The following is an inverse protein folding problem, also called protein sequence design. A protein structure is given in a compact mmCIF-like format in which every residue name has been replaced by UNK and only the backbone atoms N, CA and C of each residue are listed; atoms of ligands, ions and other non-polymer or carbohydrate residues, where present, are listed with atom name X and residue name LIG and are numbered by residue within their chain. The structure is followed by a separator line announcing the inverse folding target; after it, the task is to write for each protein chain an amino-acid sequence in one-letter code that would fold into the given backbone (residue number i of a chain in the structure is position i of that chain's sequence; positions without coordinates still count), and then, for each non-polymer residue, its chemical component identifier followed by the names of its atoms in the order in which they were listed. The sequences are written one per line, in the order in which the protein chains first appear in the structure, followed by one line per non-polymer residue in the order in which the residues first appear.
data_IF_018918934239
#
_entry.id   IF_018918934239
#
_cell.length_a   1.000
_cell.length_b   1.000
_cell.length_c   1.000
_cell.angle_alpha   90.00
_cell.angle_beta   90.00
_cell.angle_gamma   90.00
#
_symmetry.space_group_name_H-M   'P 1'
#
loop_
_entity.id
_entity.type
_entity.pdbx_description
1 polymer ?
#
# COMPACT_ATOMS: atom_id res chain seq x y z
N UNK A 1 1.54 -47.39 -25.01
CA UNK A 1 0.92 -46.67 -23.92
C UNK A 1 1.33 -46.08 -22.96
N UNK A 2 1.26 -44.73 -22.83
CA UNK A 2 1.89 -43.54 -22.00
C UNK A 2 0.62 -43.40 -21.02
N UNK A 3 0.93 -43.85 -19.78
CA UNK A 3 -0.05 -43.28 -18.90
C UNK A 3 0.32 -41.67 -18.34
N UNK A 4 -0.71 -40.79 -18.10
CA UNK A 4 -0.34 -39.51 -17.34
C UNK A 4 -0.35 -39.65 -15.96
N UNK A 5 0.40 -38.40 -15.43
CA UNK A 5 0.22 -37.97 -14.32
C UNK A 5 1.16 -37.05 -14.10
N UNK A 6 1.67 -35.52 -13.25
CA UNK A 6 0.28 -34.45 -13.65
C UNK A 6 1.58 -33.37 -13.01
N UNK A 7 0.83 -32.10 -13.41
CA UNK A 7 1.39 -30.46 -13.26
C UNK A 7 1.38 -30.23 -11.89
N UNK A 8 2.82 -29.78 -11.22
CA UNK A 8 3.11 -29.18 -10.51
C UNK A 8 4.28 -28.16 -10.41
N UNK A 9 4.20 -26.95 -10.96
CA UNK A 9 4.16 -25.59 -11.11
C UNK A 9 5.62 -25.27 -10.11
N UNK A 10 6.65 -25.88 -10.58
CA UNK A 10 8.18 -25.59 -9.55
C UNK A 10 8.91 -24.88 -10.32
N UNK A 11 9.41 -23.66 -10.55
CA UNK A 11 10.38 -23.11 -11.75
C UNK A 11 10.28 -21.84 -11.37
N UNK A 12 11.81 -21.00 -11.50
CA UNK A 12 12.89 -21.26 -10.63
C UNK A 12 13.16 -19.98 -10.44
N UNK A 13 14.74 -19.37 -9.59
CA UNK A 13 15.15 -18.49 -9.36
C UNK A 13 15.83 -18.71 -10.69
N UNK A 14 15.83 -17.19 -10.88
CA UNK A 14 17.13 -16.57 -11.81
C UNK A 14 17.56 -15.48 -11.45
N UNK A 15 18.78 -15.32 -10.89
CA UNK A 15 19.92 -14.91 -10.95
C UNK A 15 20.30 -14.07 -12.08
N UNK A 16 20.80 -12.98 -12.44
CA UNK A 16 21.42 -12.47 -13.60
C UNK A 16 22.08 -11.13 -13.21
N UNK A 17 23.09 -11.17 -12.57
CA UNK A 17 23.97 -10.23 -12.91
C UNK A 17 24.85 -9.98 -13.66
N UNK A 18 24.83 -8.25 -13.89
CA UNK A 18 26.03 -7.45 -14.76
C UNK A 18 26.49 -7.58 -15.92
N UNK A 19 26.29 -5.95 -16.08
CA UNK A 19 27.35 -5.11 -16.87
C UNK A 19 26.74 -4.88 -18.60
N UNK A 20 26.14 -3.85 -18.11
CA UNK A 20 26.30 -2.70 -19.64
C UNK A 20 25.96 -1.44 -19.22
N UNK A 21 27.13 -0.21 -19.83
CA UNK A 21 27.48 1.01 -19.38
C UNK A 21 26.94 2.32 -19.74
N UNK A 22 27.09 2.95 -19.62
CA UNK A 22 26.75 4.40 -19.97
C UNK A 22 25.63 5.12 -20.45
N UNK A 23 25.14 5.67 -20.03
CA UNK A 23 25.10 7.41 -20.45
C UNK A 23 23.59 8.21 -20.85
N UNK A 24 23.32 9.26 -20.19
CA UNK A 24 22.64 10.24 -20.40
C UNK A 24 21.70 10.48 -21.71
N UNK A 25 20.56 11.06 -21.99
CA UNK A 25 20.38 12.61 -20.67
C UNK A 25 18.72 12.75 -21.23
N UNK A 26 17.89 13.80 -20.12
CA UNK A 26 16.66 14.31 -20.46
C UNK A 26 15.36 13.49 -21.00
N UNK A 27 14.28 12.78 -19.97
CA UNK A 27 13.06 12.87 -20.59
C UNK A 27 11.90 12.69 -19.19
N UNK A 28 12.01 13.93 -18.66
CA UNK A 28 10.87 13.80 -17.40
C UNK A 28 9.36 13.72 -18.32
N UNK A 29 8.86 12.19 -17.78
CA UNK A 29 7.56 12.37 -18.45
C UNK A 29 7.32 10.45 -16.84
N UNK A 30 6.88 11.44 -16.04
CA UNK A 30 5.45 10.42 -15.71
C UNK A 30 4.53 10.04 -16.26
N UNK A 31 4.18 9.15 -17.49
CA UNK A 31 3.29 8.70 -18.03
C UNK A 31 1.85 8.66 -17.11
N UNK A 32 1.58 10.13 -16.48
CA UNK A 32 0.42 10.70 -16.68
C UNK A 32 -0.77 10.58 -17.70
N UNK A 33 -1.10 9.24 -17.97
CA UNK A 33 -2.24 9.11 -18.98
C UNK A 33 -3.31 10.52 -18.28
N UNK A 34 -3.60 11.49 -18.45
CA UNK A 34 -4.23 12.17 -18.73
C UNK A 34 -5.19 12.24 -19.89
N UNK A 35 -6.14 11.42 -19.74
CA UNK A 35 -7.24 11.30 -20.70
C UNK A 35 -8.17 12.57 -20.64
N UNK A 36 -8.57 12.93 -21.80
CA UNK A 36 -9.66 14.49 -21.52
C UNK A 36 -10.64 14.14 -19.90
N UNK A 37 -10.84 14.77 -19.41
CA UNK A 37 -12.04 14.20 -17.88
C UNK A 37 -13.05 13.97 -18.28
N UNK A 38 -13.31 13.23 -18.27
CA UNK A 38 -14.72 12.89 -18.24
C UNK A 38 -15.36 12.99 -16.64
N UNK A 39 -16.50 13.62 -16.89
CA UNK A 39 -17.24 14.31 -15.66
C UNK A 39 -17.38 13.15 -14.93
N UNK A 40 -16.84 13.53 -13.41
CA UNK A 40 -17.03 12.72 -12.53
C UNK A 40 -18.41 12.41 -11.85
N UNK A 41 -19.61 12.24 -12.70
CA UNK A 41 -20.54 12.31 -11.90
C UNK A 41 -21.05 11.10 -10.94
N UNK A 42 -21.41 11.49 -10.06
CA UNK A 42 -21.87 10.67 -8.79
C UNK A 42 -20.86 9.81 -7.67
N UNK A 43 -20.11 10.33 -6.79
CA UNK A 43 -20.21 10.32 -5.38
C UNK A 43 -19.64 8.38 -4.73
N UNK A 44 -18.52 8.74 -4.95
CA UNK A 44 -18.03 7.33 -4.57
C UNK A 44 -16.32 7.59 -4.95
N UNK A 45 -15.34 8.29 -3.53
CA UNK A 45 -14.44 8.20 -3.87
C UNK A 45 -13.69 7.67 -3.26
N UNK A 46 -12.88 6.36 -3.77
CA UNK A 46 -12.17 5.39 -2.80
C UNK A 46 -11.00 6.16 -2.20
N UNK A 47 -10.98 5.84 -0.89
CA UNK A 47 -9.71 6.24 0.30
C UNK A 47 -8.54 5.01 0.21
N UNK A 48 -7.54 5.71 0.05
CA UNK A 48 -6.18 4.15 0.94
C UNK A 48 -5.53 4.93 1.67
N UNK A 49 -5.47 4.02 2.57
CA UNK A 49 -4.06 4.67 3.31
C UNK A 49 -2.71 4.00 3.78
N UNK A 50 -1.81 4.36 3.79
CA UNK A 50 -0.23 3.71 3.66
C UNK A 50 0.45 3.33 4.50
N UNK A 51 1.71 3.47 4.08
CA UNK A 51 2.85 3.33 5.14
C UNK A 51 3.94 3.67 4.53
N UNK A 52 5.28 4.48 4.93
CA UNK A 52 6.03 4.21 4.41
C UNK A 52 7.48 4.51 5.32
N UNK A 53 8.94 4.08 5.43
CA UNK A 53 9.65 3.95 5.89
C UNK A 53 10.65 5.08 5.39
N UNK A 54 11.23 6.31 5.86
CA UNK A 54 12.07 7.45 5.78
C UNK A 54 12.89 7.37 7.14
N UNK A 55 14.16 7.72 6.41
CA UNK A 55 15.43 7.81 7.58
C UNK A 55 14.98 6.68 8.44
N UNK A 56 14.79 5.83 8.63
CA UNK A 56 14.31 4.88 10.07
C UNK A 56 13.42 5.04 11.17
N UNK A 57 12.29 6.13 10.60
CA UNK A 57 10.86 6.68 10.86
C UNK A 57 9.92 6.29 10.27
N UNK A 58 8.75 5.70 10.97
CA UNK A 58 7.56 5.08 10.38
C UNK A 58 6.78 6.05 9.47
N UNK A 59 6.19 6.11 8.59
CA UNK A 59 5.25 7.49 8.27
C UNK A 59 4.33 7.10 7.47
N UNK A 60 2.59 7.59 7.94
CA UNK A 60 2.06 7.41 7.08
C UNK A 60 1.34 8.19 6.20
N UNK A 61 0.70 7.73 5.24
CA UNK A 61 -0.13 8.37 4.20
C UNK A 61 -1.34 7.89 3.71
N UNK A 62 -2.26 9.01 3.53
CA UNK A 62 -3.20 9.17 2.74
C UNK A 62 -3.37 9.40 1.45
N UNK A 63 -4.31 8.81 0.34
CA UNK A 63 -4.44 9.42 -0.85
C UNK A 63 -6.45 8.83 -1.26
N UNK A 64 -6.60 10.10 -1.81
CA UNK A 64 -7.80 8.97 -3.19
C UNK A 64 -8.07 8.95 -4.19
N UNK A 65 -8.73 8.25 -4.64
CA UNK A 65 -8.74 8.34 -6.05
C UNK A 65 -10.46 7.26 -6.42
N UNK A 66 -10.68 7.75 -7.86
CA UNK A 66 -12.00 7.32 -8.51
C UNK A 66 -12.26 5.92 -8.00
N UNK A 67 -11.20 4.87 -8.01
CA UNK A 67 -11.29 3.43 -7.79
C UNK A 67 -10.52 3.10 -6.75
N UNK A 68 -10.46 1.80 -6.69
CA UNK A 68 -9.37 1.36 -5.28
C UNK A 68 -8.23 1.41 -5.58
N UNK A 69 -8.25 0.66 -7.02
CA UNK A 69 -6.65 0.41 -7.55
C UNK A 69 -5.69 1.75 -7.81
N UNK A 70 -6.54 2.84 -8.41
CA UNK A 70 -6.05 4.26 -8.58
C UNK A 70 -6.02 4.36 -6.99
N UNK A 71 -6.84 4.48 -5.73
CA UNK A 71 -6.24 5.42 -4.31
C UNK A 71 -5.13 4.45 -4.32
N UNK A 72 -5.20 3.19 -4.15
CA UNK A 72 -3.49 2.48 -4.04
C UNK A 72 -2.42 2.76 -4.52
N UNK A 73 -2.76 3.30 -5.56
CA UNK A 73 -1.66 3.93 -6.42
C UNK A 73 -0.90 5.08 -6.01
N UNK A 74 -2.07 5.95 -5.90
CA UNK A 74 -1.93 7.51 -5.69
C UNK A 74 -1.24 7.10 -4.01
N UNK A 75 -1.89 6.96 -3.14
CA UNK A 75 -0.88 6.36 -1.36
C UNK A 75 0.28 6.14 -1.50
N UNK A 76 0.90 5.11 -2.76
CA UNK A 76 2.70 4.96 -2.73
C UNK A 76 3.16 5.96 -3.87
N UNK A 77 2.51 5.89 -4.52
CA UNK A 77 3.06 7.65 -5.38
C UNK A 77 3.28 8.65 -4.48
N UNK A 78 2.35 9.22 -3.47
CA UNK A 78 2.45 10.13 -2.30
C UNK A 78 3.84 9.46 -1.13
N UNK A 79 3.58 8.48 -0.73
CA UNK A 79 4.69 8.27 -0.04
C UNK A 79 6.24 8.38 -0.97
N UNK A 80 6.29 8.25 -1.98
CA UNK A 80 7.69 8.16 -2.80
C UNK A 80 7.94 8.96 -2.77
N UNK A 81 6.95 10.15 -3.58
CA UNK A 81 7.53 12.17 -3.46
C UNK A 81 7.88 12.20 -1.72
N UNK A 82 7.12 11.67 -0.73
CA UNK A 82 7.59 11.96 0.64
C UNK A 82 9.19 11.47 0.78
N UNK A 83 9.80 10.83 -0.16
CA UNK A 83 11.09 10.12 0.03
C UNK A 83 11.17 9.01 0.92
N UNK A 84 10.18 8.29 1.29
CA UNK A 84 10.28 7.20 2.03
C UNK A 84 11.02 5.68 0.80
N UNK A 85 11.70 4.89 2.04
CA UNK A 85 12.38 3.93 1.08
C UNK A 85 11.80 3.03 0.76
N UNK A 86 10.20 2.33 1.47
CA UNK A 86 9.58 1.46 1.73
C UNK A 86 8.24 2.16 1.55
N UNK A 87 7.28 1.66 0.59
CA UNK A 87 6.15 2.36 0.34
C UNK A 87 4.99 1.01 0.29
N UNK A 88 4.08 1.03 1.38
CA UNK A 88 3.44 0.56 1.65
C UNK A 88 2.02 0.77 0.79
N UNK A 89 0.70 0.70 0.76
CA UNK A 89 -0.53 0.60 0.87
C UNK A 89 -1.70 -0.67 1.59
N UNK A 90 -1.60 0.43 2.67
CA UNK A 90 -2.06 -0.98 3.62
C UNK A 90 -3.55 -1.31 3.79
N UNK A 91 -4.45 -0.32 3.40
CA UNK A 91 -5.96 -0.54 3.40
C UNK A 91 -6.45 0.28 2.32
N UNK A 92 -7.04 -0.20 1.49
CA UNK A 92 -8.59 0.80 1.02
C UNK A 92 -9.63 0.44 0.76
N UNK A 93 -10.56 0.82 0.81
CA UNK A 93 -11.87 0.99 0.55
C UNK A 93 -12.31 1.71 0.03
N UNK A 94 -13.73 1.62 -0.84
CA UNK A 94 -14.92 2.72 -1.72
C UNK A 94 -16.08 2.89 -0.67
N UNK A 95 -15.91 1.74 0.72
CA UNK A 95 -17.11 2.37 1.08
C UNK A 95 -17.32 3.54 2.61
N UNK A 96 -18.01 3.23 3.09
CA UNK A 96 -18.42 4.67 4.29
C UNK A 96 -17.67 3.94 5.71
N UNK A 97 -16.74 3.36 4.78
CA UNK A 97 -15.81 2.84 6.45
C UNK A 97 -14.43 3.99 6.58
N UNK A 98 -13.88 4.23 7.80
CA UNK A 98 -12.72 4.50 8.32
C UNK A 98 -11.78 3.53 7.70
N UNK A 99 -10.56 3.93 7.00
CA UNK A 99 -9.97 2.82 7.16
C UNK A 99 -8.42 4.23 8.09
N UNK A 100 -7.45 2.45 8.59
CA UNK A 100 -6.32 3.41 9.21
C UNK A 100 -5.09 2.10 8.66
N UNK A 101 -3.99 3.04 8.86
CA UNK A 101 -2.40 2.47 9.39
C UNK A 101 -2.35 2.23 10.39
N UNK A 102 -1.60 0.59 11.23
CA UNK A 102 -1.38 1.16 12.33
C UNK A 102 0.63 0.79 12.75
N UNK A 103 1.34 1.57 13.31
CA UNK A 103 2.57 0.97 13.04
C UNK A 103 3.17 0.91 14.79
N UNK A 104 3.97 0.12 15.00
CA UNK A 104 4.91 0.86 15.90
C UNK A 104 6.29 1.41 15.61
N UNK A 105 6.61 2.60 16.48
CA UNK A 105 8.21 2.88 16.45
C UNK A 105 9.14 2.26 17.08
N UNK A 106 9.27 0.87 17.20
CA UNK A 106 10.01 0.26 17.59
C UNK A 106 11.49 -0.05 17.06
N UNK A 107 11.12 0.01 15.64
CA UNK A 107 12.18 -0.39 14.48
C UNK A 107 11.74 -2.11 13.72
N UNK A 108 10.33 -2.04 14.30
CA UNK A 108 10.18 -4.06 13.64
C UNK A 108 9.90 -3.39 12.24
N UNK A 109 9.45 -2.08 11.75
CA UNK A 109 8.99 -2.36 10.44
C UNK A 109 7.29 -2.48 10.33
N UNK A 110 6.97 -3.12 11.52
CA UNK A 110 5.94 -4.10 11.58
C UNK A 110 4.63 -2.48 11.38
N UNK A 111 3.66 -3.05 10.37
CA UNK A 111 2.42 -2.38 9.91
C UNK A 111 0.79 -3.12 9.35
N UNK A 112 -0.18 -2.87 9.91
CA UNK A 112 -1.18 -3.68 9.43
C UNK A 112 -2.41 -2.37 8.86
N UNK A 113 -3.23 -2.40 8.29
CA UNK A 113 -3.92 -1.87 7.63
C UNK A 113 -5.68 -3.10 9.06
N UNK A 114 -6.29 -1.44 9.01
CA UNK A 114 -8.20 -2.02 9.60
C UNK A 114 -8.91 -1.17 8.93
N UNK A 115 -10.09 -1.62 8.82
CA UNK A 115 -11.43 -0.48 8.87
C UNK A 115 -12.70 -0.68 9.37
N UNK A 116 -13.09 0.26 9.62
CA UNK A 116 -14.28 0.24 10.69
C UNK A 116 -14.96 1.35 10.18
N UNK A 117 -16.75 1.55 11.31
CA UNK A 117 -17.19 2.84 11.10
C UNK A 117 -16.54 3.85 11.66
N UNK A 118 -15.62 3.80 12.60
CA UNK A 118 -15.00 4.55 13.09
C UNK A 118 -13.56 4.24 13.27
N UNK A 119 -12.49 5.20 13.61
CA UNK A 119 -10.91 5.51 13.74
C UNK A 119 -11.01 3.88 14.78
N UNK A 120 -11.77 3.95 15.63
CA UNK A 120 -10.91 3.34 17.07
C UNK A 120 -11.29 2.06 16.57
N UNK A 121 -12.79 1.97 15.59
CA UNK A 121 -13.18 0.54 15.13
C UNK A 121 -11.71 0.15 14.13
N UNK A 122 -11.72 1.09 13.39
CA UNK A 122 -10.61 0.51 12.43
C UNK A 122 -9.45 -0.01 12.91
N UNK A 123 -8.96 0.98 14.21
CA UNK A 123 -7.73 0.17 14.90
C UNK A 123 -7.77 -0.80 15.46
N UNK A 124 -9.14 -1.17 15.95
CA UNK A 124 -9.11 -2.51 16.48
C UNK A 124 -9.06 -3.48 15.93
N UNK A 125 -10.01 -3.13 13.91
CA UNK A 125 -9.69 -4.78 13.35
C UNK A 125 -7.77 -4.49 12.74
N UNK A 126 -7.40 -3.64 12.42
CA UNK A 126 -6.10 -3.38 12.36
C UNK A 126 -5.23 -4.32 12.92
N UNK A 127 -5.36 -4.52 14.25
CA UNK A 127 -4.94 -5.17 15.22
C UNK A 127 -4.94 -6.75 15.30
N UNK A 128 -6.78 -7.02 14.71
CA UNK A 128 -6.87 -8.39 14.50
C UNK A 128 -6.59 -8.91 13.14
N UNK A 129 -6.71 -8.25 12.12
CA UNK A 129 -5.40 -8.13 10.84
C UNK A 129 -4.15 -8.69 11.21
N UNK A 130 -3.53 -7.72 12.25
CA UNK A 130 -2.12 -8.39 12.69
C UNK A 130 -2.14 -10.21 12.58
N UNK A 131 -2.65 -9.88 13.94
CA UNK A 131 -2.84 -11.64 14.62
C UNK A 131 -3.44 -12.51 13.51
N UNK A 132 -3.93 -12.22 12.66
CA UNK A 132 -4.85 -13.09 11.81
C UNK A 132 -3.64 -13.46 10.71
N UNK A 133 -2.37 -12.55 10.45
CA UNK A 133 -1.67 -12.39 9.80
C UNK A 133 0.08 -13.22 10.51
N UNK A 134 -0.28 -13.75 11.93
CA UNK A 134 0.35 -13.90 12.45
C UNK A 134 1.80 -13.04 13.16
N UNK A 135 1.38 -11.77 13.02
CA UNK A 135 2.31 -10.27 13.65
C UNK A 135 1.56 -9.59 14.79
N UNK A 136 2.44 -9.89 15.81
CA UNK A 136 1.65 -9.03 16.50
C UNK A 136 2.43 -7.77 17.01
N UNK A 137 1.72 -6.77 16.39
CA UNK A 137 2.06 -5.24 16.85
C UNK A 137 2.15 -5.17 18.36
N UNK A 138 2.98 -4.00 18.36
CA UNK A 138 3.24 -3.61 19.75
C UNK A 138 1.98 -3.03 20.38
N UNK A 139 1.53 -2.99 21.57
CA UNK A 139 0.28 -2.34 22.39
C UNK A 139 0.89 -0.91 21.78
N UNK A 140 1.04 -0.15 22.34
CA UNK A 140 1.99 1.08 22.28
C UNK A 140 1.84 1.66 20.38
N UNK A 141 1.51 0.63 19.71
CA UNK A 141 1.56 1.28 18.24
C UNK A 141 0.71 1.93 18.06
N UNK A 142 0.76 3.26 17.30
CA UNK A 142 0.05 4.01 17.08
C UNK A 142 -0.98 4.01 15.71
N UNK A 143 -1.86 4.87 15.47
CA UNK A 143 -2.38 4.98 14.10
C UNK A 143 -1.91 6.20 13.58
N UNK A 144 -0.56 5.58 12.03
CA UNK A 144 -0.10 6.60 11.26
C UNK A 144 -0.97 7.26 10.60
N UNK A 145 -2.10 7.02 9.86
CA UNK A 145 -2.68 7.69 8.61
C UNK A 145 -4.31 7.27 9.28
N UNK A 146 -4.98 7.57 9.22
CA UNK A 146 -6.66 7.64 8.92
C UNK A 146 -7.38 8.19 8.09
N UNK A 147 -7.86 8.13 6.97
CA UNK A 147 -8.91 8.59 6.19
C UNK A 147 -10.50 8.21 6.34
N UNK A 148 -11.34 8.72 6.71
CA UNK A 148 -13.22 8.88 6.69
C UNK A 148 -14.09 9.41 6.15
N UNK A 149 -15.13 8.80 5.74
CA UNK A 149 -16.12 9.49 4.62
C UNK A 149 -16.32 10.83 5.07
#
# INVERSE_FOLDING_TARGET
MVVIRGVSAGVLLAAASALGVTATLYGASPAVAGGPGGVVEDTVVSRAVGSGLSGGLLAGYTATGPTNEAAAAAVVSVCQQAGAEQCSSDEVTNDIFCVVTVGADDGSGIVAGGAGATVEEARGDAFSNAVRAGVNLDPAARVLASSCP
#
